data_IF_042238273176
#
_entry.id   IF_042238273176
#
_cell.length_a   1.000
_cell.length_b   1.000
_cell.length_c   1.000
_cell.angle_alpha   90.00
_cell.angle_beta   90.00
_cell.angle_gamma   90.00
#
_symmetry.space_group_name_H-M   'P 1'
#
loop_
_entity.id
_entity.type
_entity.pdbx_description
1 polymer ?
#
# COMPACT_ATOMS: atom_id res chain seq x y z
N UNK A 1 20.84 1.12 -2.97
CA UNK A 1 21.28 0.87 -4.38
C UNK A 1 21.35 1.52 -5.50
N UNK A 2 21.44 2.81 -5.64
CA UNK A 2 22.02 3.96 -6.91
C UNK A 2 23.29 3.71 -6.82
N UNK A 3 24.21 3.40 -5.89
CA UNK A 3 25.31 3.62 -6.02
C UNK A 3 26.32 2.33 -6.62
N UNK A 4 24.78 1.50 -6.27
CA UNK A 4 25.96 0.09 -7.21
C UNK A 4 24.71 0.02 -8.34
N UNK A 5 23.58 0.70 -8.73
CA UNK A 5 23.80 0.78 -10.12
C UNK A 5 24.41 2.17 -10.75
N UNK A 6 25.17 2.91 -10.40
CA UNK A 6 25.91 3.44 -10.93
C UNK A 6 27.13 3.01 -11.40
N UNK A 7 27.72 1.90 -9.94
CA UNK A 7 28.74 0.55 -11.00
C UNK A 7 28.84 -0.12 -11.76
N UNK A 8 27.05 -0.65 -11.86
CA UNK A 8 27.29 -1.55 -12.65
C UNK A 8 26.66 -0.73 -13.80
N UNK A 9 26.49 0.23 -13.99
CA UNK A 9 26.26 0.82 -15.24
C UNK A 9 27.60 1.66 -15.76
N UNK A 10 28.27 1.85 -14.90
CA UNK A 10 29.69 1.95 -15.18
C UNK A 10 30.13 0.99 -15.69
N UNK A 11 30.50 -0.42 -15.28
CA UNK A 11 30.80 -1.36 -15.97
C UNK A 11 30.30 -2.40 -17.20
N UNK A 12 28.84 -2.38 -17.50
CA UNK A 12 27.87 -2.70 -18.14
C UNK A 12 27.03 -1.52 -18.34
N UNK A 13 27.36 -0.36 -19.43
CA UNK A 13 26.67 0.81 -19.41
C UNK A 13 24.91 -0.16 -20.55
N UNK A 14 25.05 -1.56 -21.16
CA UNK A 14 23.92 -1.37 -21.33
C UNK A 14 22.65 -1.84 -19.91
N UNK A 15 23.17 -2.05 -19.45
CA UNK A 15 22.26 -2.17 -17.86
C UNK A 15 21.21 -1.12 -17.54
N UNK A 16 19.76 -1.46 -17.89
CA UNK A 16 18.62 -0.51 -17.59
C UNK A 16 18.46 -0.77 -15.69
N UNK A 17 19.08 -0.25 -14.77
CA UNK A 17 18.73 -0.15 -13.49
C UNK A 17 17.29 0.32 -13.50
N UNK A 18 16.24 -0.33 -12.74
CA UNK A 18 15.19 0.18 -12.53
C UNK A 18 14.97 0.07 -11.23
N UNK A 19 14.10 0.87 -10.51
CA UNK A 19 13.76 0.90 -8.85
C UNK A 19 12.99 -0.68 -8.67
N UNK A 20 12.33 -0.99 -7.90
CA UNK A 20 11.83 -2.37 -7.83
C UNK A 20 10.49 -1.90 -7.15
N UNK A 21 9.22 -1.60 -8.09
CA UNK A 21 7.97 -1.34 -7.84
C UNK A 21 6.95 -1.81 -6.64
N UNK A 22 7.26 -3.19 -6.22
CA UNK A 22 6.91 -3.73 -5.09
C UNK A 22 7.89 -3.26 -3.79
N UNK A 23 8.83 -3.28 -3.78
CA UNK A 23 9.64 -2.44 -2.94
C UNK A 23 9.23 -0.49 -2.82
N UNK A 24 9.23 0.20 -3.62
CA UNK A 24 8.53 1.24 -3.58
C UNK A 24 6.86 1.33 -3.21
N UNK A 25 6.58 0.62 -3.58
CA UNK A 25 5.00 0.54 -2.56
C UNK A 25 4.84 -0.13 -0.91
N UNK A 26 5.99 -1.07 -0.67
CA UNK A 26 6.08 -1.25 0.63
C UNK A 26 6.68 0.16 1.35
N UNK A 27 7.87 0.83 0.99
CA UNK A 27 8.20 2.31 1.30
C UNK A 27 6.94 3.15 1.35
N UNK A 28 5.96 3.08 -0.02
CA UNK A 28 5.17 4.09 0.18
C UNK A 28 4.21 4.03 1.56
N UNK A 29 3.52 2.58 1.88
CA UNK A 29 3.12 2.28 3.49
C UNK A 29 3.42 2.57 4.25
N UNK A 30 4.90 2.86 3.71
CA UNK A 30 6.04 2.83 5.25
C UNK A 30 5.43 4.58 5.33
N UNK A 31 5.25 5.59 4.17
CA UNK A 31 5.55 6.36 4.72
C UNK A 31 3.83 7.31 5.06
N UNK A 32 2.88 6.45 4.60
CA UNK A 32 1.66 6.36 4.78
C UNK A 32 1.06 6.39 5.98
N UNK A 33 1.88 4.80 6.91
CA UNK A 33 1.94 5.14 8.49
C UNK A 33 2.34 5.97 9.51
N UNK A 34 2.93 7.22 8.76
CA UNK A 34 3.96 8.17 9.59
C UNK A 34 2.74 9.32 9.68
N UNK A 35 1.54 9.17 8.66
CA UNK A 35 0.77 10.03 8.92
C UNK A 35 -0.14 10.13 10.43
N UNK A 36 0.34 10.94 11.73
CA UNK A 36 -0.22 11.00 12.81
C UNK A 36 -1.49 9.98 12.97
N UNK A 37 -2.53 10.39 12.51
CA UNK A 37 -3.96 9.68 12.59
C UNK A 37 -3.55 8.29 12.41
N UNK A 38 -2.56 7.76 11.37
CA UNK A 38 -2.67 6.26 11.11
C UNK A 38 -1.31 5.85 11.83
N UNK A 39 -0.65 6.44 12.08
CA UNK A 39 0.26 5.80 13.07
C UNK A 39 -0.31 5.27 14.37
N UNK A 40 -1.42 6.51 15.18
CA UNK A 40 -2.01 6.26 16.24
C UNK A 40 -3.14 4.83 16.35
N UNK A 41 -3.35 5.11 15.20
CA UNK A 41 -4.77 3.65 14.88
C UNK A 41 -3.66 2.74 15.02
N UNK A 42 -2.61 2.49 13.93
CA UNK A 42 -1.55 0.94 14.33
C UNK A 42 -1.43 0.82 15.25
N UNK A 43 -0.83 1.79 15.97
CA UNK A 43 -0.19 1.20 17.29
C UNK A 43 -1.20 0.84 18.34
N UNK A 44 -2.32 1.56 18.32
CA UNK A 44 -3.70 1.26 19.07
C UNK A 44 -4.05 -0.12 18.75
N UNK A 45 -4.04 -0.83 17.54
CA UNK A 45 -4.43 -1.59 17.11
C UNK A 45 -3.08 -2.74 17.43
N UNK A 46 -2.18 -2.71 17.41
CA UNK A 46 -0.83 -3.38 17.83
C UNK A 46 -1.17 -3.48 19.35
N UNK A 47 -0.88 -2.58 19.91
CA UNK A 47 -1.39 -2.90 21.18
C UNK A 47 -2.01 -4.10 21.73
N UNK A 48 -3.23 -3.60 21.15
CA UNK A 48 -4.64 -4.41 21.27
C UNK A 48 -4.68 -5.99 21.42
N UNK A 49 -3.63 -6.18 19.84
CA UNK A 49 -3.60 -7.52 19.22
C UNK A 49 -2.66 -7.85 20.27
N UNK A 50 -1.68 -7.30 20.20
CA UNK A 50 -0.64 -7.78 21.39
C UNK A 50 -0.68 -8.39 22.81
N UNK A 51 -1.95 -7.85 23.45
CA UNK A 51 -2.42 -7.35 24.67
C UNK A 51 -3.65 -8.83 24.35
N UNK A 52 -4.49 -9.36 24.35
CA UNK A 52 -5.42 -10.24 23.73
C UNK A 52 -3.95 -11.70 23.62
N UNK A 53 -3.31 -11.58 22.55
CA UNK A 53 -2.60 -12.51 22.12
C UNK A 53 -1.31 -13.00 23.59
N UNK A 54 -1.07 -12.56 23.68
CA UNK A 54 -0.51 -12.35 25.09
C UNK A 54 -0.54 -13.02 26.24
N UNK A 55 -1.94 -13.44 26.31
CA UNK A 55 -2.39 -13.74 27.46
C UNK A 55 -3.80 -14.56 27.20
N UNK A 56 -3.07 -16.43 27.53
CA UNK A 56 -3.64 -17.26 27.29
C UNK A 56 -5.04 -17.01 27.34
N UNK A 57 -5.84 -16.84 28.68
CA UNK A 57 -6.86 -16.22 29.19
C UNK A 57 -7.71 -15.91 28.22
N UNK A 58 -7.33 -14.36 27.81
CA UNK A 58 -7.92 -13.95 27.43
C UNK A 58 -7.82 -14.31 25.78
N UNK A 59 -7.09 -14.70 25.28
CA UNK A 59 -7.07 -15.76 23.72
C UNK A 59 -8.41 -16.80 23.89
N UNK A 60 -8.40 -17.62 24.70
CA UNK A 60 -9.13 -18.69 24.56
C UNK A 60 -10.67 -17.80 25.07
N UNK A 61 -11.25 -16.98 25.59
CA UNK A 61 -11.63 -16.53 25.82
C UNK A 61 -12.60 -15.42 24.69
N UNK A 62 -11.70 -15.12 23.97
CA UNK A 62 -11.76 -14.30 22.60
C UNK A 62 -12.16 -15.20 21.32
N UNK A 63 -11.47 -16.51 20.98
CA UNK A 63 -12.55 -17.76 20.86
C UNK A 63 -13.45 -17.96 20.89
N UNK A 64 -13.58 -18.47 22.26
CA UNK A 64 -14.95 -18.81 22.59
C UNK A 64 -16.37 -18.01 22.14
N UNK A 65 -15.55 -16.31 21.98
CA UNK A 65 -16.49 -15.36 21.92
C UNK A 65 -16.68 -15.02 19.88
N UNK A 66 -15.97 -15.79 19.30
CA UNK A 66 -15.89 -15.69 17.94
C UNK A 66 -16.50 -17.06 17.48
N UNK A 67 -16.37 -18.16 18.18
CA UNK A 67 -17.28 -19.13 18.16
C UNK A 67 -18.87 -19.13 18.00
N UNK A 68 -19.07 -18.64 18.99
CA UNK A 68 -20.61 -18.18 19.99
C UNK A 68 -21.40 -17.24 18.68
N UNK A 69 -20.48 -16.06 18.45
CA UNK A 69 -21.11 -15.22 17.41
C UNK A 69 -21.01 -15.94 15.98
N UNK A 70 -20.86 -17.02 15.89
CA UNK A 70 -20.67 -17.69 14.27
C UNK A 70 -21.77 -17.28 13.39
N UNK A 71 -23.32 -17.43 13.95
CA UNK A 71 -24.14 -16.67 13.23
C UNK A 71 -24.79 -15.86 12.69
N UNK A 72 -24.14 -14.53 13.55
CA UNK A 72 -24.06 -13.05 13.52
C UNK A 72 -22.66 -12.27 12.62
N UNK A 73 -21.73 -12.92 12.72
CA UNK A 73 -20.64 -12.63 11.94
C UNK A 73 -19.96 -13.48 10.94
N UNK A 74 -19.57 -13.27 9.40
CA UNK A 74 -19.05 -13.83 8.57
C UNK A 74 -17.59 -14.08 9.19
N UNK A 75 -17.02 -13.63 9.92
CA UNK A 75 -15.24 -13.45 9.86
C UNK A 75 -14.65 -13.99 11.24
N UNK A 76 -14.50 -15.27 11.07
CA UNK A 76 -13.23 -15.76 12.18
C UNK A 76 -11.69 -15.11 11.33
N UNK A 77 -11.80 -14.04 11.41
CA UNK A 77 -10.27 -13.78 11.56
C UNK A 77 -9.55 -13.80 12.61
N UNK A 78 -8.65 -14.61 12.24
CA UNK A 78 -8.12 -14.22 14.02
C UNK A 78 -7.19 -13.10 13.99
N UNK A 79 -6.82 -12.69 15.22
CA UNK A 79 -5.67 -11.79 15.23
C UNK A 79 -4.44 -11.78 14.90
N UNK A 80 -4.22 -10.19 14.22
CA UNK A 80 -2.51 -10.82 13.25
C UNK A 80 -1.78 -9.69 13.83
N UNK A 81 -0.54 -9.73 14.30
CA UNK A 81 0.71 -9.17 14.69
C UNK A 81 1.53 -8.77 13.23
N UNK A 82 1.56 -7.44 12.78
CA UNK A 82 2.61 -7.06 11.98
C UNK A 82 4.05 -7.66 12.48
N UNK A 83 4.65 -7.94 11.38
CA UNK A 83 5.50 -8.25 11.58
C UNK A 83 7.37 -7.00 11.01
N UNK A 84 8.04 -6.84 11.94
CA UNK A 84 8.38 -5.56 11.82
C UNK A 84 9.22 -5.57 10.22
N UNK A 85 9.26 -4.52 9.19
CA UNK A 85 9.50 -3.80 8.36
C UNK A 85 8.24 -4.62 6.87
N UNK A 86 7.36 -5.39 7.03
CA UNK A 86 6.76 -5.63 6.46
C UNK A 86 5.22 -4.85 6.33
N UNK A 87 5.50 -4.15 6.14
CA UNK A 87 4.22 -2.69 6.34
C UNK A 87 3.06 -3.04 5.61
N UNK A 88 2.96 -4.29 4.42
CA UNK A 88 1.66 -5.04 4.15
C UNK A 88 0.92 -5.84 5.54
N UNK A 89 1.58 -6.27 6.44
CA UNK A 89 0.83 -6.67 7.33
C UNK A 89 0.33 -5.95 8.63
N UNK A 90 0.83 -4.59 8.43
CA UNK A 90 -0.16 -3.49 9.68
C UNK A 90 -1.68 -2.99 8.99
N UNK A 91 -1.92 -3.36 7.73
CA UNK A 91 -3.16 -3.04 7.38
C UNK A 91 -3.96 -4.09 7.95
N UNK A 92 -3.15 -5.60 7.15
CA UNK A 92 -3.90 -6.85 8.05
C UNK A 92 -4.34 -7.14 9.59
N UNK A 93 -3.15 -6.44 9.91
CA UNK A 93 -3.74 -6.05 11.58
C UNK A 93 -4.53 -5.33 11.96
N UNK A 94 -4.53 -4.19 11.95
CA UNK A 94 -5.60 -3.10 11.94
C UNK A 94 -7.49 -3.92 11.05
N UNK A 95 -7.05 -4.72 10.04
CA UNK A 95 -8.36 -5.29 9.47
C UNK A 95 -8.82 -6.64 10.31
N UNK A 96 -7.86 -7.05 11.03
CA UNK A 96 -8.46 -8.10 11.78
C UNK A 96 -8.93 -7.59 13.15
N UNK A 97 -8.21 -6.70 13.35
CA UNK A 97 -8.83 -6.28 14.60
C UNK A 97 -10.66 -5.24 14.27
N UNK A 98 -10.51 -4.78 13.16
CA UNK A 98 -11.78 -3.95 12.70
C UNK A 98 -12.98 -5.21 13.15
N UNK A 99 -12.42 -6.49 11.51
CA UNK A 99 -13.29 -7.27 11.69
C UNK A 99 -14.05 -8.17 13.12
N UNK A 100 -12.84 -8.02 14.07
CA UNK A 100 -13.32 -8.75 15.55
C UNK A 100 -13.83 -7.35 16.37
N UNK A 101 -14.39 -6.10 15.87
CA UNK A 101 -15.09 -5.16 16.86
C UNK A 101 -15.43 -5.43 17.77
N UNK A 102 -17.17 -6.27 17.02
CA UNK A 102 -18.27 -6.71 18.65
C UNK A 102 -17.29 -8.01 19.39
N UNK A 103 -16.42 -8.76 18.46
CA UNK A 103 -16.15 -9.76 19.79
C UNK A 103 -15.55 -8.73 21.09
N UNK A 104 -14.33 -8.15 20.39
CA UNK A 104 -13.41 -7.14 21.26
C UNK A 104 -13.94 -6.22 22.31
N UNK A 105 -15.36 -5.76 21.72
CA UNK A 105 -15.98 -4.64 23.12
C UNK A 105 -16.50 -5.41 23.94
N UNK A 106 -17.20 -6.57 23.02
CA UNK A 106 -17.88 -7.49 24.44
C UNK A 106 -17.03 -8.36 24.96
N UNK A 107 -15.56 -8.83 25.18
CA UNK A 107 -14.58 -9.45 25.91
C UNK A 107 -14.18 -8.48 27.09
N UNK A 108 -14.00 -7.27 26.51
CA UNK A 108 -13.71 -6.24 27.76
C UNK A 108 -14.83 -5.53 28.26
N UNK A 109 -16.11 -5.91 27.64
CA UNK A 109 -16.97 -5.48 28.32
C UNK A 109 -17.67 -6.39 30.03
N UNK A 110 -17.01 -7.66 29.94
CA UNK A 110 -17.27 -9.02 30.58
C UNK A 110 -16.85 -8.80 32.03
N UNK A 111 -17.94 -8.36 32.92
CA UNK A 111 -17.49 -8.21 34.39
C UNK A 111 -16.39 -9.07 35.06
N UNK A 112 -16.30 -10.50 35.10
CA UNK A 112 -15.36 -11.31 34.90
C UNK A 112 -13.93 -10.73 34.58
N UNK A 113 -13.86 -10.22 33.43
CA UNK A 113 -12.24 -9.65 32.78
C UNK A 113 -12.06 -8.47 33.32
N UNK A 114 -13.08 -7.56 33.69
CA UNK A 114 -13.18 -6.29 34.24
C UNK A 114 -12.23 -6.17 35.61
N UNK A 115 -13.38 -6.82 36.40
CA UNK A 115 -12.82 -7.15 38.03
C UNK A 115 -11.37 -7.70 37.95
N UNK A 116 -10.89 -8.94 37.02
CA UNK A 116 -9.48 -8.85 37.01
C UNK A 116 -8.26 -8.42 36.60
N UNK A 117 -8.75 -7.84 36.15
CA UNK A 117 -7.67 -6.40 35.12
C UNK A 117 -8.11 -5.09 35.81
N UNK A 118 -8.97 -4.68 36.17
CA UNK A 118 -9.35 -2.79 36.65
C UNK A 118 -8.05 -2.70 36.74
N UNK A 119 -6.90 -3.27 37.52
CA UNK A 119 -5.50 -2.82 38.65
C UNK A 119 -5.08 -2.39 37.27
N UNK A 120 -4.96 -3.41 35.66
CA UNK A 120 -3.65 -2.94 34.50
C UNK A 120 -4.83 -1.73 33.81
N UNK A 121 -3.72 -0.52 33.99
CA UNK A 121 -3.86 0.84 33.51
C UNK A 121 -4.21 0.33 32.06
N UNK A 122 -3.01 -0.44 31.57
CA UNK A 122 -2.92 -0.44 29.85
C UNK A 122 -4.28 -1.57 29.71
N UNK A 123 -5.21 -2.53 30.29
CA UNK A 123 -6.53 -2.81 29.92
C UNK A 123 -7.49 -1.40 29.93
N UNK A 124 -7.32 -0.78 31.13
CA UNK A 124 -8.40 0.57 30.81
C UNK A 124 -8.17 1.16 29.68
N UNK A 125 -7.30 1.72 29.46
CA UNK A 125 -6.93 2.65 28.66
C UNK A 125 -7.15 1.86 27.06
N UNK A 126 -6.98 0.85 26.85
CA UNK A 126 -7.13 -0.24 25.50
C UNK A 126 -8.88 0.03 25.74
N UNK A 127 -9.42 -0.46 26.79
CA UNK A 127 -10.83 -0.37 26.26
C UNK A 127 -11.60 0.66 26.30
N UNK A 128 -11.06 1.81 26.84
CA UNK A 128 -11.17 3.23 27.17
C UNK A 128 -11.03 3.60 24.91
N UNK A 129 -10.33 3.20 24.59
CA UNK A 129 -10.12 3.10 23.33
C UNK A 129 -10.73 2.46 22.20
N UNK A 130 -11.61 1.04 22.60
CA UNK A 130 -12.65 0.36 22.06
C UNK A 130 -13.80 0.73 22.24
N UNK A 131 -14.07 1.71 23.36
CA UNK A 131 -15.59 2.16 23.75
C UNK A 131 -15.69 3.37 22.67
N UNK A 132 -14.94 3.98 22.28
CA UNK A 132 -15.20 5.18 21.21
C UNK A 132 -15.46 5.18 19.88
N UNK A 133 -16.76 5.45 19.65
CA UNK A 133 -17.18 5.43 18.37
C UNK A 133 -16.11 6.03 17.11
N UNK A 134 -15.37 7.26 17.73
CA UNK A 134 -14.23 8.29 17.09
C UNK A 134 -13.16 7.19 16.56
N UNK A 135 -12.63 5.91 17.09
CA UNK A 135 -11.49 5.32 17.13
C UNK A 135 -12.08 4.36 16.38
N UNK A 136 -12.95 3.71 16.01
CA UNK A 136 -13.82 2.79 15.17
C UNK A 136 -13.93 3.42 13.39
N UNK A 137 -14.46 4.64 13.59
CA UNK A 137 -14.01 5.70 12.61
C UNK A 137 -13.08 6.08 11.96
N UNK A 138 -12.03 6.33 12.44
CA UNK A 138 -10.47 6.50 12.24
C UNK A 138 -10.04 4.92 11.76
N UNK A 139 -10.06 3.95 12.31
CA UNK A 139 -10.19 2.68 11.98
C UNK A 139 -10.47 2.01 10.02
N UNK A 140 -11.61 2.43 10.33
CA UNK A 140 -12.39 2.30 9.03
C UNK A 140 -11.75 3.46 7.87
N UNK A 141 -11.53 4.86 8.60
CA UNK A 141 -10.61 5.58 7.46
C UNK A 141 -8.86 4.99 6.84
N UNK A 142 -8.55 4.12 7.55
CA UNK A 142 -7.18 4.03 7.41
C UNK A 142 -7.41 2.95 6.29
N UNK A 143 -8.56 1.92 6.35
CA UNK A 143 -8.39 0.87 5.55
C UNK A 143 -8.77 1.48 4.64
N UNK A 144 -10.03 2.32 4.22
CA UNK A 144 -10.38 3.14 3.46
C UNK A 144 -9.32 3.13 2.55
N UNK A 145 -8.61 3.96 2.75
CA UNK A 145 -7.44 5.09 2.37
C UNK A 145 -5.87 3.79 2.04
N UNK A 146 -6.06 3.29 2.84
CA UNK A 146 -4.57 2.33 2.28
C UNK A 146 -4.94 0.86 1.89
N UNK A 147 -5.91 0.29 1.75
CA UNK A 147 -6.44 -0.72 0.94
C UNK A 147 -6.07 -0.41 -0.82
N UNK A 148 -6.17 0.33 -1.36
CA UNK A 148 -5.63 0.30 -2.97
C UNK A 148 -4.39 0.45 -2.81
N UNK A 149 -3.53 0.94 -1.92
CA UNK A 149 -2.24 0.83 -1.96
C UNK A 149 -1.48 -0.58 -1.79
N UNK A 150 -2.50 -1.40 -0.70
CA UNK A 150 -2.40 -2.99 -0.19
C UNK A 150 -2.58 -3.68 -1.28
N UNK A 151 -3.07 -3.31 -2.25
CA UNK A 151 -4.10 -4.14 -3.17
C UNK A 151 -3.16 -4.25 -4.54
N UNK A 152 -2.60 -2.53 -4.77
CA UNK A 152 -1.45 -2.70 -5.62
C UNK A 152 -0.10 -3.39 -5.60
N UNK A 153 0.14 -3.02 -4.40
CA UNK A 153 1.37 -4.04 -3.74
C UNK A 153 1.16 -5.34 -3.98
N UNK A 154 0.06 -5.99 -4.00
CA UNK A 154 -0.66 -7.39 -4.03
C UNK A 154 -0.29 -7.86 -5.21
N UNK A 155 -1.04 -7.20 -6.29
CA UNK A 155 -0.61 -6.92 -7.97
C UNK A 155 0.57 -7.06 -8.50
N UNK A 156 1.38 -6.35 -7.31
CA UNK A 156 3.24 -6.02 -8.51
C UNK A 156 4.10 -7.33 -7.69
N UNK A 157 3.73 -8.05 -6.79
CA UNK A 157 4.21 -9.52 -6.13
C UNK A 157 4.02 -10.13 -6.80
N UNK A 158 3.05 -11.10 -8.05
CA UNK A 158 2.93 -11.36 -8.07
C UNK A 158 3.63 -12.14 -9.00
N UNK A 159 4.08 -13.03 -9.31
CA UNK A 159 4.77 -14.28 -10.14
C UNK A 159 4.69 -13.50 -11.50
N UNK A 160 3.25 -13.65 -12.36
CA UNK A 160 2.61 -13.28 -13.09
C UNK A 160 2.78 -11.34 -13.92
N UNK A 161 2.96 -11.07 -12.98
CA UNK A 161 3.11 -9.55 -12.82
C UNK A 161 3.44 -8.93 -14.33
N UNK A 162 3.10 -8.51 -15.50
CA UNK A 162 4.12 -7.33 -16.40
C UNK A 162 4.46 -6.18 -15.83
N UNK A 163 5.56 -5.68 -16.72
CA UNK A 163 6.00 -4.29 -15.92
C UNK A 163 4.78 -3.35 -16.35
N UNK A 164 4.27 -3.31 -17.53
CA UNK A 164 3.38 -2.68 -17.97
C UNK A 164 2.09 -1.99 -16.79
N UNK A 165 2.01 -3.59 -16.07
CA UNK A 165 1.24 -3.26 -14.35
C UNK A 165 1.91 -2.32 -13.69
N UNK A 166 2.88 -1.98 -13.48
CA UNK A 166 3.68 -0.95 -12.70
C UNK A 166 2.89 0.51 -13.46
N UNK A 167 3.10 0.81 -14.20
CA UNK A 167 2.15 1.93 -14.73
C UNK A 167 1.24 1.89 -14.32
N UNK A 168 0.08 1.25 -14.71
CA UNK A 168 -1.38 1.12 -14.54
C UNK A 168 -1.53 1.27 -13.21
N UNK A 169 -1.09 0.19 -12.23
CA UNK A 169 -1.28 0.52 -10.80
C UNK A 169 -1.24 1.82 -9.90
N UNK A 170 0.25 2.42 -10.20
CA UNK A 170 0.37 3.51 -9.86
C UNK A 170 -0.37 4.75 -10.58
N UNK A 171 -1.08 4.56 -11.61
CA UNK A 171 -1.94 5.74 -11.97
C UNK A 171 -3.21 5.73 -11.61
N UNK A 172 -3.93 4.22 -11.34
CA UNK A 172 -4.80 4.13 -10.82
C UNK A 172 -4.97 4.24 -9.22
N UNK A 173 -3.72 4.88 -8.27
CA UNK A 173 -3.63 5.23 -7.54
C UNK A 173 -3.46 6.75 -7.16
N UNK A 174 -3.46 7.50 -8.21
CA UNK A 174 -3.27 8.35 -8.67
C UNK A 174 -4.77 9.22 -9.13
N UNK A 175 -5.40 8.20 -9.97
CA UNK A 175 -6.97 8.33 -10.42
C UNK A 175 -7.81 8.23 -9.05
N UNK A 176 -7.52 7.37 -8.03
CA UNK A 176 -8.24 7.23 -6.81
C UNK A 176 -9.27 7.87 -6.34
N UNK A 177 -10.83 7.78 -6.26
CA UNK A 177 -12.22 8.82 -5.55
C UNK A 177 -11.27 9.84 -4.50
N UNK A 178 -9.96 9.36 -3.87
CA UNK A 178 -8.92 10.23 -3.22
C UNK A 178 -8.75 11.48 -3.80
N UNK A 179 -9.03 11.61 -5.37
CA UNK A 179 -8.94 12.84 -5.91
C UNK A 179 -10.47 13.33 -6.29
N UNK A 180 -11.29 12.69 -6.76
CA UNK A 180 -12.28 13.21 -6.98
C UNK A 180 -13.55 12.71 -6.25
N UNK A 181 -14.03 13.56 -5.00
CA UNK A 181 -15.50 13.86 -4.62
C UNK A 181 -15.37 15.67 -4.31
N UNK A 182 -16.15 16.14 -4.84
CA UNK A 182 -16.97 17.22 -4.31
C UNK A 182 -17.71 16.83 -3.08
N UNK A 183 -18.09 17.66 -2.55
CA UNK A 183 -18.97 17.75 -0.94
C UNK A 183 -18.32 17.39 0.32
N UNK A 184 -17.68 17.29 0.56
CA UNK A 184 -17.70 17.76 2.15
C UNK A 184 -16.53 18.36 2.61
N UNK A 185 -16.82 19.64 3.24
CA UNK A 185 -15.82 20.63 4.10
C UNK A 185 -14.93 20.49 5.03
N UNK A 186 -14.52 19.00 4.86
CA UNK A 186 -13.51 18.26 5.99
C UNK A 186 -11.86 18.61 5.77
N UNK A 187 -11.89 19.87 6.05
CA UNK A 187 -10.27 20.31 5.88
C UNK A 187 -9.55 18.83 6.06
N UNK A 188 -9.49 17.90 7.33
CA UNK A 188 -8.64 16.99 7.79
C UNK A 188 -8.51 15.82 6.53
N UNK A 189 -9.61 15.37 6.11
CA UNK A 189 -9.42 14.53 5.11
C UNK A 189 -8.92 15.04 3.71
N UNK A 190 -8.75 16.37 3.44
CA UNK A 190 -8.12 17.07 2.65
C UNK A 190 -6.90 16.93 2.55
N UNK A 191 -6.25 17.06 3.74
CA UNK A 191 -5.04 17.05 4.17
C UNK A 191 -4.71 15.58 3.70
N UNK A 192 -5.04 14.38 4.33
CA UNK A 192 -4.88 12.53 4.44
C UNK A 192 -4.74 12.46 3.29
N UNK A 193 -5.84 13.54 2.37
CA UNK A 193 -5.51 12.63 0.94
C UNK A 193 -4.40 13.26 0.06
N UNK A 194 -4.20 14.76 0.40
CA UNK A 194 -3.26 15.25 -0.11
C UNK A 194 -0.98 14.78 0.21
N UNK A 195 -1.32 14.30 1.59
CA UNK A 195 -0.40 13.75 1.96
C UNK A 195 0.33 12.43 1.47
N UNK A 196 -1.28 11.76 1.52
CA UNK A 196 -1.00 10.42 0.27
C UNK A 196 -0.76 10.14 -1.04
N UNK A 197 -0.65 11.18 -1.59
CA UNK A 197 -1.12 11.61 -3.11
C UNK A 197 0.44 12.11 -3.43
N UNK A 198 1.46 12.91 -2.70
CA UNK A 198 2.12 13.31 -2.48
C UNK A 198 3.44 12.21 -1.99
N UNK A 199 3.02 11.23 -1.27
CA UNK A 199 3.96 10.33 -1.25
C UNK A 199 3.62 9.09 -2.33
N UNK A 200 2.55 9.10 -2.72
CA UNK A 200 2.39 8.18 -4.57
C UNK A 200 3.66 8.69 -5.40
N UNK A 201 3.70 10.47 -5.85
CA UNK A 201 3.95 11.13 -6.14
C UNK A 201 5.44 10.97 -6.59
N UNK A 202 6.31 11.17 -4.89
CA UNK A 202 7.71 10.56 -4.73
C UNK A 202 7.74 9.53 -5.29
N UNK A 203 7.27 8.27 -4.64
CA UNK A 203 7.21 6.79 -5.27
C UNK A 203 7.06 6.69 -6.77
N UNK A 204 6.45 7.77 -7.41
CA UNK A 204 6.08 7.36 -8.95
C UNK A 204 7.55 8.05 -9.72
N UNK A 205 8.09 8.83 -8.99
CA UNK A 205 9.48 9.54 -9.78
C UNK A 205 10.58 8.79 -9.51
N UNK A 206 10.43 7.61 -8.54
CA UNK A 206 11.65 6.93 -8.50
C UNK A 206 11.48 5.49 -9.51
N UNK A 207 10.10 4.66 -10.36
CA UNK A 207 10.10 4.27 -10.82
C UNK A 207 9.78 4.43 -12.19
N UNK A 208 9.52 5.75 -12.53
CA UNK A 208 9.07 6.37 -13.88
C UNK A 208 9.24 5.46 -15.08
N UNK A 209 10.71 5.79 -15.06
CA UNK A 209 10.74 4.72 -16.17
C UNK A 209 10.10 3.23 -16.47
N UNK A 210 9.78 2.81 -15.77
CA UNK A 210 8.79 1.31 -16.43
C UNK A 210 7.65 2.22 -16.94
N UNK A 211 7.30 3.37 -17.20
CA UNK A 211 6.06 3.88 -18.03
C UNK A 211 6.26 3.61 -19.47
N UNK A 212 7.58 3.06 -20.01
CA UNK A 212 7.81 2.70 -21.58
C UNK A 212 7.37 1.44 -21.40
N UNK A 213 7.43 0.06 -20.30
CA UNK A 213 7.13 -1.06 -20.52
C UNK A 213 5.51 -0.79 -20.22
N UNK A 214 4.57 -0.11 -20.47
CA UNK A 214 3.24 0.41 -20.58
C UNK A 214 2.99 0.98 -21.91
N UNK A 215 3.75 1.63 -22.32
CA UNK A 215 3.70 2.55 -23.94
C UNK A 215 3.91 0.71 -25.38
N UNK A 216 4.91 -0.02 -24.33
CA UNK A 216 5.41 -1.03 -25.63
C UNK A 216 4.25 -2.25 -25.51
N UNK A 217 3.47 -2.43 -24.48
CA UNK A 217 2.25 -3.38 -23.90
C UNK A 217 0.92 -3.04 -25.01
N UNK A 218 0.97 -3.76 -26.14
CA UNK A 218 -0.26 -4.08 -26.77
C UNK A 218 -1.63 -3.77 -26.36
N UNK A 219 -1.93 -4.71 -24.98
CA UNK A 219 -2.74 -4.49 -24.24
C UNK A 219 -3.23 -3.69 -23.72
N UNK A 220 -2.29 -2.64 -23.32
CA UNK A 220 -2.46 -0.76 -22.71
C UNK A 220 -3.21 -0.11 -23.93
N UNK A 221 -3.98 0.24 -23.78
CA UNK A 221 -4.62 1.93 -24.48
C UNK A 221 -3.31 3.10 -24.27
N UNK A 222 -2.99 3.78 -25.18
CA UNK A 222 -2.61 5.36 -25.45
C UNK A 222 -3.55 6.22 -24.46
N UNK A 223 -4.35 5.69 -24.62
CA UNK A 223 -5.28 7.18 -23.77
C UNK A 223 -5.78 6.34 -22.21
N UNK A 224 -4.80 5.58 -21.91
CA UNK A 224 -4.46 4.91 -20.49
C UNK A 224 -3.01 5.90 -19.67
N UNK A 225 -1.88 6.74 -20.34
CA UNK A 225 -1.70 7.30 -19.78
C UNK A 225 -2.31 8.84 -19.32
N UNK A 226 -1.42 9.77 -18.66
CA UNK A 226 -2.16 10.79 -17.63
C UNK A 226 -0.69 12.02 -18.36
N UNK A 227 -1.53 12.89 -18.83
CA UNK A 227 -1.22 13.90 -19.96
C UNK A 227 0.07 13.98 -20.01
N UNK A 228 1.17 14.41 -19.29
CA UNK A 228 2.90 14.64 -19.65
C UNK A 228 3.34 13.24 -20.07
N UNK A 229 2.98 12.19 -19.05
CA UNK A 229 3.65 10.99 -19.05
C UNK A 229 3.91 10.25 -20.43
N UNK A 230 2.93 10.38 -21.35
CA UNK A 230 3.02 9.35 -22.91
C UNK A 230 4.44 10.08 -23.24
N UNK A 231 4.35 11.68 -23.36
CA UNK A 231 5.20 12.36 -23.70
C UNK A 231 7.01 11.55 -23.49
N UNK A 232 7.06 12.05 -22.09
CA UNK A 232 8.16 11.59 -20.83
C UNK A 232 8.40 9.88 -21.30
N UNK A 233 7.31 8.96 -21.95
CA UNK A 233 7.72 7.40 -21.99
C UNK A 233 8.01 7.35 -23.65
N UNK A 234 7.60 8.38 -24.64
CA UNK A 234 8.06 8.55 -26.05
C UNK A 234 9.49 8.48 -25.72
N UNK A 235 9.83 10.03 -25.31
CA UNK A 235 11.07 10.95 -24.84
C UNK A 235 12.55 9.63 -24.26
N UNK A 236 11.86 8.68 -22.91
CA UNK A 236 12.45 7.78 -22.10
C UNK A 236 12.84 6.15 -23.30
N UNK A 237 11.60 5.65 -24.12
CA UNK A 237 11.77 4.92 -25.16
C UNK A 237 12.67 5.06 -25.72
N UNK A 238 12.57 6.60 -26.46
CA UNK A 238 13.63 6.78 -27.79
C UNK A 238 15.06 6.69 -27.26
N UNK A 239 15.10 6.67 -25.55
CA UNK A 239 16.86 7.32 -25.25
C UNK A 239 17.29 5.53 -25.16
N UNK A 240 16.15 4.95 -24.52
CA UNK A 240 16.64 3.60 -24.56
C UNK A 240 17.16 2.88 -26.13
N UNK A 241 16.48 3.19 -26.92
CA UNK A 241 16.76 2.78 -28.47
C UNK A 241 17.41 3.39 -28.67
N UNK A 242 18.33 4.49 -28.56
CA UNK A 242 19.76 5.24 -28.65
C UNK A 242 21.24 4.46 -28.04
N UNK A 243 20.47 3.74 -26.97
CA UNK A 243 21.53 3.81 -26.23
C UNK A 243 21.80 2.07 -26.74
N UNK A 244 20.60 1.16 -26.80
CA UNK A 244 20.85 -0.31 -27.50
C UNK A 244 21.36 0.14 -29.01
N UNK A 245 21.13 1.04 -29.63
CA UNK A 245 21.92 1.10 -31.10
C UNK A 245 23.62 1.52 -30.96
N UNK A 246 23.83 2.36 -30.59
CA UNK A 246 25.58 2.44 -29.61
C UNK A 246 25.78 1.34 -29.17
N UNK A 247 25.31 0.35 -28.49
CA UNK A 247 25.50 -0.93 -28.35
C UNK A 247 25.92 -2.10 -29.39
N UNK A 248 25.47 -1.27 -30.35
CA UNK A 248 25.39 -2.73 -31.26
C UNK A 248 24.58 -3.89 -31.39
N UNK A 249 24.04 -3.91 -29.71
CA UNK A 249 22.25 -4.79 -29.46
C UNK A 249 21.54 -4.33 -30.26
N UNK A 250 21.39 -3.38 -31.34
CA UNK A 250 20.11 -3.49 -31.82
C UNK A 250 19.89 -4.29 -33.23
N UNK A 251 18.61 -4.63 -33.35
CA UNK A 251 18.46 -5.53 -34.54
C UNK A 251 17.42 -4.76 -35.54
N UNK A 252 17.78 -5.10 -36.30
CA UNK A 252 16.71 -4.18 -37.56
C UNK A 252 15.19 -4.20 -36.95
N UNK A 253 14.59 -4.91 -36.02
CA UNK A 253 12.85 -4.55 -35.52
C UNK A 253 13.54 -3.30 -34.83
N UNK A 254 14.63 -3.20 -33.85
CA UNK A 254 14.88 -2.23 -32.73
C UNK A 254 15.43 -0.47 -33.64
N UNK A 255 15.72 -0.86 -34.72
CA UNK A 255 15.81 0.29 -35.42
C UNK A 255 14.63 0.39 -36.21
N UNK A 256 13.55 -0.15 -36.86
CA UNK A 256 12.41 0.52 -37.30
C UNK A 256 11.53 1.06 -35.55
N UNK A 257 11.38 0.15 -34.46
CA UNK A 257 10.74 0.66 -33.85
C UNK A 257 11.49 2.54 -33.24
N UNK A 258 12.81 2.28 -33.17
CA UNK A 258 13.27 3.77 -33.01
C UNK A 258 12.95 4.65 -33.67
N UNK A 259 12.89 4.61 -35.48
CA UNK A 259 12.29 5.46 -36.28
C UNK A 259 11.05 5.75 -35.97
N UNK A 260 10.12 4.73 -35.63
CA UNK A 260 8.91 5.05 -35.49
C UNK A 260 8.79 6.33 -34.31
N UNK A 261 9.09 5.67 -32.69
CA UNK A 261 9.52 6.32 -31.72
C UNK A 261 9.62 7.98 -32.07
N UNK A 262 10.80 7.85 -33.06
CA UNK A 262 11.28 9.39 -32.96
C UNK A 262 10.65 10.30 -33.83
N UNK A 263 9.62 9.89 -34.80
CA UNK A 263 8.49 10.44 -35.73
C UNK A 263 7.51 10.55 -34.88
N UNK A 264 7.41 10.25 -33.77
CA UNK A 264 6.15 10.92 -32.88
C UNK A 264 6.62 11.60 -31.65
N UNK A 265 7.92 11.98 -31.66
CA UNK A 265 8.19 12.62 -30.69
C UNK A 265 8.74 14.75 -31.34
#
# INVERSE_FOLDING_TARGET
MKRSWRLLQARHPENICNGCAANAMNLLLKNVFTIPTFENVLSSCVALTKFVLKRAALLARFRQHQYHLRHVTTSRKALSIPEQTRWYASLNCIKSVHHSRVVLVDLFGEEDILNRMVKKEKFLNLRDTIQRNEFWSQVQLVITHVSPIQHSLGVLERDDCCLSMVYHEVHELMKDPVSKQNSSDDDFLRRIKADILQFVNERWRFIKTLQVAYLLDATKPVSGFAEDDLRDALEAAVEIARTLKRQQLATHTTEQVYDDLVAFV
#
